data_IF_405512199611
#
_entry.id   IF_405512199611
#
_cell.length_a   1.000
_cell.length_b   1.000
_cell.length_c   1.000
_cell.angle_alpha   90.00
_cell.angle_beta   90.00
_cell.angle_gamma   90.00
#
_symmetry.space_group_name_H-M   'P 1'
#
loop_
_entity.id
_entity.type
_entity.pdbx_description
1 polymer ?
#
# COMPACT_ATOMS: atom_id res chain seq x y z
N UNK A 1 25.49 14.44 51.38
CA UNK A 1 26.01 15.58 52.07
C UNK A 1 24.70 16.64 52.68
N UNK A 2 23.87 15.90 53.38
CA UNK A 2 23.53 16.70 54.55
C UNK A 2 23.10 17.69 54.79
N UNK A 3 21.98 18.17 55.12
CA UNK A 3 21.50 17.94 56.49
C UNK A 3 20.08 19.01 56.61
N UNK A 4 19.36 18.32 56.77
CA UNK A 4 18.24 18.80 58.06
C UNK A 4 17.66 19.45 58.75
N UNK A 5 16.28 20.08 58.59
CA UNK A 5 15.82 21.01 59.90
C UNK A 5 14.70 21.74 60.04
N UNK A 6 13.39 21.38 59.92
CA UNK A 6 12.53 21.36 61.04
C UNK A 6 12.00 22.32 61.45
N UNK A 7 10.69 21.94 61.54
CA UNK A 7 9.71 21.62 63.13
C UNK A 7 9.37 22.98 63.69
N UNK A 8 8.47 23.58 63.49
CA UNK A 8 7.41 23.49 64.67
C UNK A 8 6.05 24.53 64.09
N UNK A 9 5.02 24.35 64.47
CA UNK A 9 4.51 24.56 65.74
C UNK A 9 4.00 25.67 65.99
N UNK A 10 2.70 26.31 66.19
CA UNK A 10 2.23 27.07 67.36
C UNK A 10 0.61 27.34 66.93
N UNK A 11 -0.79 26.63 67.27
CA UNK A 11 -1.79 26.78 67.53
C UNK A 11 -2.16 27.95 67.81
N UNK A 12 -3.82 28.06 67.71
CA UNK A 12 -4.75 28.75 68.21
C UNK A 12 -4.74 30.01 68.57
N UNK A 13 -6.21 31.15 68.03
CA UNK A 13 -6.98 30.98 69.04
C UNK A 13 -8.52 31.70 67.77
N UNK A 14 -9.49 30.96 68.64
CA UNK A 14 -11.22 31.34 68.04
C UNK A 14 -11.31 33.02 68.02
N UNK A 15 -12.01 33.45 68.04
CA UNK A 15 -13.37 33.84 68.30
C UNK A 15 -14.59 34.34 67.14
N UNK A 16 -15.66 34.12 67.75
CA UNK A 16 -16.76 34.06 66.80
C UNK A 16 -17.28 35.24 66.02
N UNK A 17 -18.47 35.69 65.23
CA UNK A 17 -19.01 36.56 65.02
C UNK A 17 -19.74 36.66 63.79
N UNK A 18 -20.69 36.42 63.71
CA UNK A 18 -21.89 37.25 62.23
C UNK A 18 -22.06 35.92 61.42
N UNK A 19 -22.96 35.63 61.01
CA UNK A 19 -23.93 34.97 60.15
C UNK A 19 -24.05 36.53 58.99
N UNK A 20 -23.65 36.13 57.99
CA UNK A 20 -24.67 37.12 56.95
C UNK A 20 -24.73 36.84 55.68
N UNK A 21 -26.32 35.66 55.67
CA UNK A 21 -26.60 35.31 54.37
C UNK A 21 -26.59 36.36 53.50
N UNK A 22 -25.18 35.97 52.43
CA UNK A 22 -25.97 36.24 51.38
C UNK A 22 -26.10 35.31 50.15
N UNK A 23 -26.99 34.90 49.74
CA UNK A 23 -27.43 34.01 48.56
C UNK A 23 -26.86 34.95 47.69
N UNK A 24 -25.52 34.62 47.15
CA UNK A 24 -25.26 34.85 45.57
C UNK A 24 -25.69 33.53 44.61
N UNK A 25 -26.67 34.09 44.14
CA UNK A 25 -27.16 33.14 42.96
C UNK A 25 -26.01 32.55 42.02
N UNK A 26 -25.11 31.76 41.58
CA UNK A 26 -24.18 31.43 41.37
C UNK A 26 -25.39 30.95 39.90
N UNK A 27 -25.84 31.64 38.79
CA UNK A 27 -26.11 31.51 37.71
C UNK A 27 -25.02 30.61 36.95
N UNK A 28 -25.27 29.49 37.14
CA UNK A 28 -24.60 28.30 36.35
C UNK A 28 -24.45 28.36 34.65
N UNK A 29 -23.81 29.61 34.48
CA UNK A 29 -23.86 29.61 32.41
C UNK A 29 -23.44 28.02 32.02
N UNK A 30 -24.31 27.21 31.63
CA UNK A 30 -24.30 26.49 30.91
C UNK A 30 -23.43 27.20 29.67
N UNK A 31 -22.04 26.98 29.76
CA UNK A 31 -21.63 27.10 28.89
C UNK A 31 -22.02 25.63 28.30
N UNK A 32 -23.03 25.53 26.87
CA UNK A 32 -22.79 24.13 26.07
C UNK A 32 -21.35 24.33 25.54
N UNK A 33 -20.76 23.38 26.67
CA UNK A 33 -19.51 22.87 25.47
C UNK A 33 -20.30 22.46 24.62
N UNK A 34 -19.24 23.38 23.13
CA UNK A 34 -20.02 22.72 22.04
C UNK A 34 -19.84 21.29 21.79
N UNK A 35 -20.74 20.55 21.73
CA UNK A 35 -20.52 18.99 21.50
C UNK A 35 -19.79 19.08 20.05
N UNK A 36 -18.19 19.32 19.53
CA UNK A 36 -17.73 19.26 19.05
C UNK A 36 -18.31 17.44 18.66
N UNK A 37 -18.86 17.11 17.39
CA UNK A 37 -18.37 16.30 17.34
C UNK A 37 -17.54 15.62 16.96
N UNK A 38 -16.88 14.81 17.74
CA UNK A 38 -15.78 13.64 18.20
C UNK A 38 -15.03 13.81 16.50
N UNK A 39 -13.86 14.00 16.04
CA UNK A 39 -13.35 13.53 14.72
C UNK A 39 -13.84 11.97 14.80
N UNK A 40 -14.25 11.46 13.11
CA UNK A 40 -14.50 10.61 13.24
C UNK A 40 -13.74 9.92 12.55
N UNK A 41 -12.55 9.18 13.24
CA UNK A 41 -11.40 8.48 12.26
C UNK A 41 -11.77 6.67 12.15
N UNK A 42 -11.44 6.48 11.34
CA UNK A 42 -10.91 4.79 11.07
C UNK A 42 -9.68 4.44 10.21
N UNK A 43 -9.52 3.29 10.37
CA UNK A 43 -8.56 2.33 10.10
C UNK A 43 -8.50 1.59 8.71
N UNK A 44 -7.57 1.20 7.68
CA UNK A 44 -7.94 0.32 6.69
C UNK A 44 -6.65 -0.98 7.12
N UNK A 45 -6.83 -2.02 6.85
CA UNK A 45 -5.30 -3.00 6.42
C UNK A 45 -4.99 -3.57 5.20
N UNK A 46 -4.29 -3.01 4.51
CA UNK A 46 -3.97 -2.96 3.21
C UNK A 46 -3.95 -4.62 2.68
N UNK A 47 -3.25 -5.53 3.57
CA UNK A 47 -3.01 -6.85 3.29
C UNK A 47 -4.13 -7.57 3.23
N UNK A 48 -5.35 -6.99 4.34
CA UNK A 48 -6.65 -7.84 3.80
C UNK A 48 -7.59 -7.15 3.34
N UNK A 49 -7.13 -5.86 3.05
CA UNK A 49 -8.12 -5.42 1.56
C UNK A 49 -7.75 -6.26 0.42
N UNK A 50 -6.63 -6.26 0.02
CA UNK A 50 -5.94 -7.06 -1.12
C UNK A 50 -6.73 -8.25 -1.44
N UNK A 51 -6.69 -8.93 -0.09
CA UNK A 51 -7.45 -10.28 -0.46
C UNK A 51 -9.25 -10.44 -0.54
N UNK A 52 -9.72 -9.78 0.22
CA UNK A 52 -11.12 -9.04 0.02
C UNK A 52 -11.35 -8.83 -1.27
N UNK A 53 -10.75 -7.89 -1.91
CA UNK A 53 -10.92 -7.29 -3.65
C UNK A 53 -10.83 -8.05 -4.21
N UNK A 54 -11.68 -8.59 -5.10
CA UNK A 54 -12.25 -9.46 -5.96
C UNK A 54 -11.32 -9.23 -7.02
N UNK A 55 -11.74 -7.58 -7.69
CA UNK A 55 -10.82 -7.48 -8.80
C UNK A 55 -9.91 -7.38 -8.90
N UNK A 56 -8.83 -7.01 -7.71
CA UNK A 56 -7.47 -7.00 -7.49
C UNK A 56 -7.56 -8.36 -7.59
N UNK A 57 -7.92 -9.61 -6.75
CA UNK A 57 -7.56 -10.62 -7.29
C UNK A 57 -7.25 -11.22 -8.79
N UNK A 58 -8.18 -11.04 -9.07
CA UNK A 58 -8.49 -10.89 -10.87
C UNK A 58 -7.68 -10.62 -11.52
N UNK A 59 -6.86 -9.30 -11.45
CA UNK A 59 -6.17 -8.33 -12.25
C UNK A 59 -4.63 -9.00 -11.91
N UNK A 60 -4.24 -9.56 -10.27
CA UNK A 60 -3.08 -10.58 -9.97
C UNK A 60 -3.05 -11.74 -10.87
N UNK A 61 -4.15 -12.11 -11.23
CA UNK A 61 -4.15 -13.46 -11.64
C UNK A 61 -3.77 -13.46 -13.23
N UNK A 62 -4.29 -12.51 -13.46
CA UNK A 62 -4.22 -11.84 -15.20
C UNK A 62 -2.69 -11.73 -15.47
N UNK A 63 -2.35 -10.67 -14.38
CA UNK A 63 -0.41 -10.44 -14.48
C UNK A 63 0.06 -11.47 -14.33
N UNK A 64 0.22 -12.62 -13.42
CA UNK A 64 0.78 -13.57 -13.49
C UNK A 64 1.09 -14.46 -14.42
N UNK A 65 -0.34 -14.62 -15.42
CA UNK A 65 -0.51 -15.41 -16.47
C UNK A 65 0.24 -14.70 -17.39
N UNK A 66 0.35 -13.51 -18.12
CA UNK A 66 1.10 -12.54 -18.67
C UNK A 66 2.46 -12.87 -18.48
N UNK A 67 2.77 -13.13 -17.36
CA UNK A 67 4.67 -12.90 -16.57
C UNK A 67 5.21 -14.25 -17.16
N UNK A 68 4.10 -15.27 -16.46
CA UNK A 68 4.36 -16.83 -17.13
C UNK A 68 4.55 -17.11 -18.65
N UNK A 69 3.98 -16.42 -19.30
CA UNK A 69 3.82 -16.21 -20.84
C UNK A 69 5.49 -16.12 -21.12
N UNK A 70 5.92 -14.96 -20.57
CA UNK A 70 6.66 -14.17 -20.91
C UNK A 70 7.75 -14.80 -20.24
N UNK A 71 7.67 -15.01 -19.39
CA UNK A 71 9.20 -15.98 -19.25
C UNK A 71 9.11 -17.02 -19.82
N UNK A 72 8.06 -17.77 -20.60
CA UNK A 72 8.29 -19.53 -21.34
C UNK A 72 9.01 -18.95 -22.42
N UNK A 73 8.50 -17.60 -22.82
CA UNK A 73 9.12 -17.33 -24.58
C UNK A 73 10.75 -16.53 -24.17
N UNK A 74 11.38 -16.40 -22.77
CA UNK A 74 12.13 -15.95 -22.45
C UNK A 74 13.25 -17.24 -22.75
N UNK A 75 12.74 -18.36 -21.74
CA UNK A 75 13.29 -19.58 -21.78
C UNK A 75 13.47 -19.96 -23.30
N UNK A 76 12.55 -20.31 -23.63
CA UNK A 76 12.97 -21.13 -25.56
C UNK A 76 13.70 -19.87 -25.90
N UNK A 77 13.99 -18.96 -25.89
CA UNK A 77 14.99 -17.75 -26.50
C UNK A 77 16.67 -18.24 -25.92
N UNK A 78 16.39 -18.75 -24.62
CA UNK A 78 17.91 -18.59 -24.07
C UNK A 78 17.81 -20.07 -24.36
N UNK A 79 17.17 -21.14 -24.82
CA UNK A 79 17.43 -22.24 -25.34
C UNK A 79 18.06 -22.30 -26.75
N UNK A 80 17.60 -22.05 -27.68
CA UNK A 80 17.89 -21.57 -28.34
C UNK A 80 19.29 -20.87 -29.02
N UNK A 81 19.67 -19.98 -28.13
CA UNK A 81 21.13 -19.41 -27.83
C UNK A 81 22.10 -20.20 -27.75
N UNK A 82 21.89 -21.06 -26.53
CA UNK A 82 22.45 -22.06 -26.25
C UNK A 82 22.48 -23.03 -26.76
N UNK A 83 21.64 -23.76 -27.89
CA UNK A 83 21.89 -24.79 -28.93
C UNK A 83 22.82 -24.23 -30.13
N UNK A 84 22.41 -23.01 -30.82
CA UNK A 84 23.31 -22.13 -31.63
C UNK A 84 24.74 -21.95 -31.07
N UNK A 85 25.12 -22.06 -29.82
CA UNK A 85 26.38 -21.69 -28.89
C UNK A 85 27.08 -23.22 -29.46
N UNK A 86 26.21 -24.72 -28.98
CA UNK A 86 26.94 -25.68 -28.98
C UNK A 86 27.24 -26.03 -30.58
N UNK A 87 26.47 -25.92 -31.53
CA UNK A 87 26.62 -25.93 -32.54
C UNK A 87 27.78 -25.40 -33.13
N UNK A 88 28.14 -23.90 -32.93
CA UNK A 88 29.04 -23.22 -33.27
C UNK A 88 30.46 -23.53 -33.01
N UNK A 89 30.35 -24.53 -31.51
CA UNK A 89 31.45 -25.08 -30.65
C UNK A 89 31.84 -26.11 -31.51
N UNK A 90 30.90 -27.35 -32.06
CA UNK A 90 31.22 -28.36 -32.81
C UNK A 90 31.39 -28.15 -34.13
N UNK A 91 30.89 -26.92 -34.64
CA UNK A 91 31.67 -26.88 -36.26
C UNK A 91 32.82 -26.24 -35.89
N UNK A 92 32.66 -25.40 -35.24
CA UNK A 92 34.16 -24.74 -35.64
C UNK A 92 35.44 -25.12 -36.17
N UNK A 93 36.17 -26.26 -35.05
CA UNK A 93 37.29 -27.26 -35.85
C UNK A 93 37.26 -27.11 -37.42
N UNK A 94 36.02 -27.33 -38.16
CA UNK A 94 35.33 -27.80 -39.36
C UNK A 94 35.42 -26.80 -40.81
N UNK A 95 35.47 -25.58 -39.78
CA UNK A 95 34.78 -24.59 -40.91
C UNK A 95 35.87 -23.80 -41.54
N UNK A 96 35.57 -23.52 -42.67
CA UNK A 96 36.89 -22.31 -43.27
C UNK A 96 37.06 -21.07 -42.57
N UNK A 97 37.82 -20.01 -42.74
CA UNK A 97 37.64 -18.95 -41.99
C UNK A 97 36.26 -17.97 -42.34
N UNK A 98 36.46 -18.48 -43.68
CA UNK A 98 35.00 -17.13 -44.07
C UNK A 98 33.69 -17.84 -42.95
N UNK A 99 33.54 -18.92 -43.45
CA UNK A 99 32.81 -19.80 -42.96
C UNK A 99 32.40 -19.94 -40.95
N UNK A 100 33.51 -19.83 -40.62
CA UNK A 100 33.26 -19.35 -39.08
C UNK A 100 32.86 -18.11 -38.94
N UNK A 101 33.75 -16.76 -39.61
CA UNK A 101 33.20 -15.26 -39.64
C UNK A 101 31.84 -15.29 -39.22
N UNK A 102 30.96 -16.02 -40.73
CA UNK A 102 29.65 -15.82 -40.88
C UNK A 102 28.81 -16.67 -39.48
N UNK A 103 29.10 -17.49 -38.93
CA UNK A 103 28.38 -18.48 -37.83
C UNK A 103 28.83 -17.46 -36.87
N UNK A 104 30.26 -16.57 -36.53
CA UNK A 104 29.86 -16.31 -35.52
C UNK A 104 29.08 -14.26 -35.40
N UNK A 105 28.79 -14.49 -36.49
CA UNK A 105 28.24 -12.76 -36.73
C UNK A 105 26.69 -13.72 -36.59
N UNK A 106 26.25 -14.78 -37.36
CA UNK A 106 24.73 -14.95 -36.78
C UNK A 106 24.56 -15.34 -35.35
N UNK A 107 25.17 -15.88 -34.43
CA UNK A 107 25.65 -16.38 -33.21
C UNK A 107 25.12 -15.01 -32.57
N UNK A 108 26.24 -14.01 -32.88
CA UNK A 108 25.92 -12.55 -32.46
C UNK A 108 24.60 -12.01 -32.45
N UNK A 109 23.93 -12.28 -33.59
CA UNK A 109 22.89 -11.61 -34.04
C UNK A 109 22.42 -12.01 -33.16
N UNK A 110 22.00 -13.50 -32.60
CA UNK A 110 20.88 -14.54 -32.00
C UNK A 110 20.96 -13.70 -30.40
N UNK A 111 22.12 -13.55 -30.17
CA UNK A 111 22.58 -13.52 -28.49
C UNK A 111 21.73 -12.06 -28.32
N UNK A 112 21.78 -10.83 -29.60
CA UNK A 112 21.33 -9.26 -29.63
C UNK A 112 19.90 -9.73 -29.23
N UNK A 113 19.21 -10.39 -30.09
CA UNK A 113 17.84 -10.44 -30.38
C UNK A 113 17.61 -11.23 -28.63
N UNK A 114 18.14 -12.28 -28.43
CA UNK A 114 17.80 -12.30 -27.09
C UNK A 114 18.03 -11.39 -25.95
N UNK A 115 19.01 -10.63 -25.98
CA UNK A 115 18.79 -9.52 -24.62
C UNK A 115 17.98 -8.33 -25.33
N UNK A 116 17.87 -7.93 -26.63
CA UNK A 116 16.35 -7.33 -26.80
C UNK A 116 15.34 -7.39 -26.12
N UNK A 117 14.69 -8.89 -26.76
CA UNK A 117 13.73 -9.87 -26.08
C UNK A 117 13.98 -9.57 -24.58
N UNK A 118 14.92 -9.67 -23.99
CA UNK A 118 15.18 -9.74 -22.52
C UNK A 118 14.00 -8.18 -21.89
N UNK A 119 15.03 -7.13 -22.44
CA UNK A 119 14.74 -5.57 -22.09
C UNK A 119 13.55 -5.13 -22.55
N UNK A 120 12.59 -5.69 -23.64
CA UNK A 120 11.70 -6.08 -23.98
C UNK A 120 10.05 -6.00 -23.24
N UNK A 121 10.49 -7.29 -22.71
CA UNK A 121 9.85 -8.24 -21.42
C UNK A 121 9.67 -7.38 -20.51
N UNK A 122 11.15 -7.26 -20.02
CA UNK A 122 11.05 -6.53 -18.78
C UNK A 122 10.40 -5.14 -18.75
N UNK A 123 10.39 -4.48 -19.60
CA UNK A 123 9.67 -3.29 -19.91
C UNK A 123 7.91 -3.24 -20.17
N UNK A 124 7.65 -4.37 -21.03
CA UNK A 124 6.08 -4.42 -20.90
C UNK A 124 5.84 -5.07 -19.63
N UNK A 125 6.48 -6.19 -18.53
CA UNK A 125 5.79 -5.93 -17.47
C UNK A 125 5.62 -5.25 -16.45
N UNK A 126 6.77 -4.45 -16.65
CA UNK A 126 6.87 -3.21 -15.31
C UNK A 126 5.58 -2.15 -16.33
N UNK A 127 5.49 -2.08 -16.99
CA UNK A 127 4.37 -0.89 -17.72
C UNK A 127 3.02 -1.69 -17.11
N UNK A 128 2.46 -3.09 -17.65
CA UNK A 128 1.26 -3.67 -16.78
C UNK A 128 1.17 -3.86 -15.44
N UNK A 129 1.76 -3.72 -14.67
CA UNK A 129 2.10 -3.99 -13.29
C UNK A 129 1.83 -2.44 -13.11
N UNK A 130 2.45 -1.13 -13.31
CA UNK A 130 1.63 -0.13 -13.17
C UNK A 130 0.20 -0.01 -13.84
N UNK A 131 0.09 -0.23 -14.85
CA UNK A 131 -1.53 0.08 -15.43
C UNK A 131 -2.08 -0.90 -14.11
N UNK A 132 -2.18 -1.37 -13.56
CA UNK A 132 -3.07 -2.46 -12.52
C UNK A 132 -2.84 -1.79 -11.00
N UNK A 133 -1.65 -1.58 -11.08
CA UNK A 133 -2.05 -0.72 -9.81
C UNK A 133 -2.36 0.60 -9.65
N UNK A 134 -2.14 1.85 -10.98
CA UNK A 134 -3.04 2.83 -10.88
C UNK A 134 -4.66 2.42 -11.26
N UNK A 135 -5.28 1.57 -11.93
CA UNK A 135 -6.57 1.21 -11.66
C UNK A 135 -7.03 0.59 -10.41
N UNK A 136 -5.96 -0.08 -9.59
CA UNK A 136 -6.64 -0.47 -8.31
C UNK A 136 -6.32 0.80 -7.34
N UNK A 137 -5.53 1.43 -7.44
CA UNK A 137 -5.54 3.24 -6.99
C UNK A 137 -6.52 3.84 -7.32
N UNK A 138 -7.45 3.79 -8.43
CA UNK A 138 -8.28 4.88 -8.74
C UNK A 138 -9.57 4.15 -7.94
N UNK A 139 -10.26 3.10 -8.13
CA UNK A 139 -11.09 2.00 -7.37
C UNK A 139 -11.05 2.72 -5.77
N UNK A 140 -9.77 2.13 -5.28
CA UNK A 140 -9.90 2.64 -4.14
C UNK A 140 -9.97 4.25 -3.38
N UNK A 141 -9.29 5.24 -4.20
CA UNK A 141 -9.70 6.37 -4.19
C UNK A 141 -11.35 6.98 -4.23
N UNK A 142 -12.06 6.32 -5.25
CA UNK A 142 -13.39 6.26 -5.48
C UNK A 142 -14.50 5.67 -4.02
N UNK A 143 -13.63 4.42 -3.83
CA UNK A 143 -14.64 4.01 -2.76
C UNK A 143 -14.06 4.29 -1.55
N UNK A 144 -13.24 5.23 -1.41
CA UNK A 144 -12.86 5.68 0.13
C UNK A 144 -13.66 7.33 -0.34
N UNK A 145 -13.28 7.87 -0.94
CA UNK A 145 -14.87 8.95 -0.91
C UNK A 145 -16.11 8.81 -0.38
N UNK A 146 -16.57 7.73 -1.35
CA UNK A 146 -17.88 7.28 -1.16
C UNK A 146 -18.02 6.69 0.46
N UNK A 147 -17.17 6.18 0.54
CA UNK A 147 -17.04 5.21 2.63
C UNK A 147 -17.40 6.90 3.35
N UNK A 148 -16.34 7.80 3.03
CA UNK A 148 -16.41 8.91 4.00
C UNK A 148 -17.59 10.15 3.86
N UNK A 149 -18.57 10.03 2.47
CA UNK A 149 -19.89 10.72 2.31
C UNK A 149 -20.90 9.70 3.30
N UNK A 150 -20.53 8.43 3.65
CA UNK A 150 -21.49 7.59 3.84
C UNK A 150 -21.69 7.50 5.18
N UNK A 151 -20.47 8.09 6.07
CA UNK A 151 -19.67 8.12 7.48
C UNK A 151 -19.52 8.76 8.14
N UNK A 152 -19.15 10.18 7.11
CA UNK A 152 -18.43 11.14 7.34
C UNK A 152 -17.50 11.36 8.26
N UNK A 153 -16.61 10.21 7.66
CA UNK A 153 -15.34 10.46 8.03
C UNK A 153 -14.23 11.64 7.87
N UNK A 154 -13.67 11.86 8.50
CA UNK A 154 -12.48 13.02 9.02
C UNK A 154 -11.32 12.74 8.18
N UNK A 155 -11.04 11.61 8.94
CA UNK A 155 -9.38 10.76 8.82
C UNK A 155 -9.63 9.41 8.55
N UNK A 156 -8.82 8.68 7.97
CA UNK A 156 -8.36 7.19 7.27
C UNK A 156 -6.76 6.75 7.54
N UNK A 157 -6.92 6.13 8.06
CA UNK A 157 -5.27 5.93 8.75
C UNK A 157 -5.19 4.35 7.33
N UNK A 158 -3.94 4.05 7.57
CA UNK A 158 -3.35 3.06 6.88
C UNK A 158 -2.71 2.15 8.07
N UNK A 159 -2.92 1.04 8.50
CA UNK A 159 -2.60 0.33 9.49
C UNK A 159 -1.71 -0.16 9.51
N UNK A 160 -1.00 -0.44 8.84
CA UNK A 160 0.69 -1.06 8.23
C UNK A 160 1.64 -0.13 8.65
N UNK A 161 1.44 1.06 8.06
CA UNK A 161 2.37 2.27 8.26
C UNK A 161 2.42 3.54 9.43
N UNK A 162 0.59 3.29 9.48
CA UNK A 162 0.64 4.53 10.93
C UNK A 162 0.41 4.61 11.95
N UNK A 163 -0.15 2.91 12.10
CA UNK A 163 -0.75 2.65 13.47
C UNK A 163 -0.22 1.80 14.15
N UNK A 164 0.27 1.62 15.61
CA UNK A 164 0.52 0.71 16.29
C UNK A 164 -0.42 -0.30 17.13
N UNK A 165 -1.67 0.42 17.09
CA UNK A 165 -3.04 -0.06 17.38
C UNK A 165 -3.71 0.67 16.97
N UNK A 166 -4.88 -0.46 16.60
CA UNK A 166 -6.50 0.14 16.78
C UNK A 166 -7.17 -0.71 17.25
N UNK A 167 -8.13 0.03 17.45
CA UNK A 167 -9.56 -0.64 17.72
C UNK A 167 -10.27 -1.31 16.64
N UNK A 168 -11.24 -2.28 17.12
CA UNK A 168 -11.40 -3.46 16.03
C UNK A 168 -12.91 -2.33 15.52
N UNK A 169 -13.54 -1.79 16.23
CA UNK A 169 -14.81 -0.78 16.04
C UNK A 169 -14.27 0.30 15.14
N UNK A 170 -12.68 0.52 15.04
CA UNK A 170 -12.57 1.53 13.83
C UNK A 170 -11.77 0.96 12.56
N UNK A 171 -11.75 -0.17 12.29
CA UNK A 171 -11.61 -1.03 11.65
C UNK A 171 -12.93 -0.69 10.13
N UNK A 172 -11.88 -0.29 8.88
CA UNK A 172 -12.70 -0.01 7.77
C UNK A 172 -12.83 -1.23 6.55
N UNK A 173 -11.38 -2.04 7.12
CA UNK A 173 -11.34 -2.47 5.87
C UNK A 173 -12.44 -4.08 5.18
N UNK A 174 -14.03 -4.49 5.99
CA UNK A 174 -14.09 -5.06 5.64
C UNK A 174 -15.62 -4.50 4.65
N UNK A 175 -16.07 -3.18 5.65
CA UNK A 175 -16.68 -2.02 4.71
C UNK A 175 -16.17 -1.64 3.15
N UNK A 176 -14.69 -0.92 3.37
CA UNK A 176 -14.19 -0.21 2.31
C UNK A 176 -14.25 -1.72 1.21
N UNK A 177 -13.73 -2.91 1.59
CA UNK A 177 -13.59 -4.37 0.30
C UNK A 177 -15.41 -4.65 0.14
N UNK A 178 -16.27 -4.41 1.06
CA UNK A 178 -17.86 -4.48 0.55
C UNK A 178 -17.70 -3.38 -0.87
N UNK A 179 -17.46 -1.69 -0.65
CA UNK A 179 -17.85 -1.06 -1.48
C UNK A 179 -17.75 -1.15 -3.10
N UNK A 180 -15.79 -1.35 -2.83
CA UNK A 180 -15.16 -2.16 -3.80
C UNK A 180 -15.90 -2.73 -4.50
N UNK A 181 -16.42 -4.19 -3.97
CA UNK A 181 -16.98 -5.23 -4.78
C UNK A 181 -18.23 -5.19 -5.44
N UNK A 182 -18.81 -3.98 -5.06
CA UNK A 182 -20.01 -3.43 -5.42
C UNK A 182 -19.60 -2.27 -6.40
N UNK A 183 -18.34 -1.86 -6.87
CA UNK A 183 -18.45 -0.47 -7.91
C UNK A 183 -18.05 -1.81 -9.02
N UNK A 184 -18.91 -0.77 -10.51
CA UNK A 184 -18.22 -1.58 -11.89
C UNK A 184 -16.40 -1.68 -12.06
N UNK A 185 -15.99 -2.74 -12.53
CA UNK A 185 -14.66 -2.87 -12.86
C UNK A 185 -14.42 -1.37 -13.66
N UNK A 186 -12.93 -0.26 -13.48
CA UNK A 186 -12.57 0.69 -14.33
C UNK A 186 -12.69 0.32 -15.71
N UNK A 187 -12.71 1.46 -16.23
CA UNK A 187 -13.06 0.96 -18.12
C UNK A 187 -11.30 1.24 -17.98
N UNK A 188 -11.27 0.67 -19.23
CA UNK A 188 -9.22 0.88 -19.87
C UNK A 188 -9.29 2.02 -20.10
N UNK A 189 -10.23 3.09 -20.39
CA UNK A 189 -9.90 4.19 -20.90
C UNK A 189 -10.20 5.41 -19.70
N UNK A 190 -10.25 4.86 -18.66
CA UNK A 190 -9.98 6.26 -17.79
C UNK A 190 -8.53 5.94 -17.17
#
# INVERSE_FOLDING_TARGET
>A
LIIFGGMKTLKTLLLAGAAVMMAASCTTGGGTAPSGDGMKVGYVRLDSLTQLYTYHTELVGQFEATAKKMEAELIRSQQNLQAEYEILQKAAPNLSKIELERAQLDFQRVNQNYQALEQQRSGELAQEEAKMNALVKTQVDKAIAQLQEDMGLDLIFVYESNLLYGSEALDLTAKLAEVLNSMDPPSEEE
#
